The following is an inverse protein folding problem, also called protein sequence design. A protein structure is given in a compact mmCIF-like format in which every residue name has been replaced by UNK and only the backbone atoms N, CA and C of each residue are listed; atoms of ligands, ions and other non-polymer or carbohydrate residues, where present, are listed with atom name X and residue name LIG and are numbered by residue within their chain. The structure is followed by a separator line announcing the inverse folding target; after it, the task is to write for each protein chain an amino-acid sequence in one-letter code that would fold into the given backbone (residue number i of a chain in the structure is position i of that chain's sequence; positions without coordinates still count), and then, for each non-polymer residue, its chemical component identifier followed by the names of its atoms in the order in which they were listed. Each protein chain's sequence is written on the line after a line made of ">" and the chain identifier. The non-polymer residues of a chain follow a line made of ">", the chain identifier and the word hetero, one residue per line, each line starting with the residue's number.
data_IF_995577140310
#
_entry.id   IF_995577140310
#
_cell.length_a   1.000
_cell.length_b   1.000
_cell.length_c   1.000
_cell.angle_alpha   90.00
_cell.angle_beta   90.00
_cell.angle_gamma   90.00
#
_symmetry.space_group_name_H-M   'P 1'
#
loop_
_entity.id
_entity.type
_entity.pdbx_description
1 polymer ?
#
# COMPACT_ATOMS: atom_id res chain seq x y z
N UNK A 1 5.27 -9.92 0.59
CA UNK A 1 5.02 -8.95 -0.23
C UNK A 1 4.48 -7.68 0.47
N UNK A 2 5.52 -6.79 -0.14
CA UNK A 2 4.68 -5.13 0.88
C UNK A 2 3.22 -4.76 1.04
N UNK A 3 2.51 -4.56 2.17
CA UNK A 3 1.37 -4.61 2.01
C UNK A 3 0.73 -3.26 1.88
N UNK A 4 1.41 -2.24 1.51
CA UNK A 4 1.30 -1.19 0.76
C UNK A 4 0.78 -1.17 -0.72
N UNK A 5 2.18 -1.85 -1.51
CA UNK A 5 2.10 -2.37 -2.69
C UNK A 5 0.50 -3.38 -3.08
N UNK A 6 0.79 -4.34 -2.23
CA UNK A 6 -0.68 -5.38 -2.15
C UNK A 6 -1.72 -4.73 -2.43
N UNK A 7 -2.07 -3.48 -1.75
CA UNK A 7 -3.45 -2.27 -1.51
C UNK A 7 -3.48 -1.87 -2.61
N UNK A 8 -2.82 -1.36 -2.92
CA UNK A 8 -2.25 -0.79 -4.45
C UNK A 8 -2.46 -1.31 -5.30
N UNK A 9 -2.30 -2.68 -6.03
CA UNK A 9 -2.86 -3.83 -6.72
C UNK A 9 -3.95 -3.78 -6.64
N UNK A 10 -4.83 -4.11 -5.86
CA UNK A 10 -5.80 -4.24 -5.76
C UNK A 10 -6.63 -3.45 -6.26
N UNK A 11 -6.41 -2.34 -5.48
CA UNK A 11 -7.63 -0.76 -5.82
C UNK A 11 -7.06 -0.70 -7.38
N UNK A 12 -5.78 -1.16 -7.82
CA UNK A 12 -5.72 -1.03 -9.23
C UNK A 12 -6.47 -2.12 -10.10
N UNK A 13 -6.85 -2.81 -9.44
CA UNK A 13 -7.42 -3.94 -10.45
C UNK A 13 -9.10 -3.95 -10.04
N UNK A 14 -9.60 -3.44 -9.28
CA UNK A 14 -10.63 -3.60 -8.64
C UNK A 14 -11.27 -2.05 -8.96
N UNK A 15 -10.54 -0.97 -9.35
CA UNK A 15 -11.50 -0.08 -9.20
C UNK A 15 -11.00 1.25 -7.99
N UNK A 16 -12.78 0.63 -7.21
CA UNK A 16 -12.79 0.74 -6.08
C UNK A 16 -13.20 0.02 -4.94
N UNK A 17 -12.72 0.00 -3.62
CA UNK A 17 -13.14 -0.71 -2.93
C UNK A 17 -13.49 0.33 -1.31
N UNK A 18 -14.67 -0.76 -0.88
CA UNK A 18 -15.06 -0.33 0.93
C UNK A 18 -14.09 -0.48 1.73
N UNK A 19 -14.19 0.27 2.30
CA UNK A 19 -13.02 0.39 3.60
C UNK A 19 -13.21 -1.15 4.62
N UNK A 20 -14.70 -2.00 4.72
CA UNK A 20 -14.81 -3.24 5.16
C UNK A 20 -14.42 -4.24 3.83
N UNK A 21 -13.91 -3.78 2.64
CA UNK A 21 -13.22 -4.72 1.89
C UNK A 21 -11.54 -4.40 1.92
N UNK A 22 -11.11 -3.42 2.22
CA UNK A 22 -9.82 -3.19 2.19
C UNK A 22 -9.23 -3.52 3.04
N UNK A 23 -9.74 -3.96 4.39
CA UNK A 23 -9.57 -3.98 5.69
C UNK A 23 -9.22 -5.86 5.71
N UNK A 24 -9.96 -6.21 5.07
CA UNK A 24 -9.16 -7.71 5.12
C UNK A 24 -8.34 -8.49 4.59
N UNK A 25 -7.37 -7.07 3.94
CA UNK A 25 -6.42 -7.19 3.05
C UNK A 25 -5.28 -7.32 4.23
N UNK A 26 -5.57 -6.49 5.42
CA UNK A 26 -5.14 -6.03 6.36
C UNK A 26 -4.63 -6.73 7.80
N UNK A 27 -3.18 -7.45 7.65
CA UNK A 27 -3.34 -8.78 8.53
C UNK A 27 -3.11 -8.02 10.45
N UNK A 28 -3.94 -8.59 10.93
CA UNK A 28 -4.90 -8.27 12.61
C UNK A 28 -3.90 -8.62 13.37
N UNK A 29 -2.52 -7.92 13.50
CA UNK A 29 -1.07 -8.33 14.37
C UNK A 29 -1.76 -7.92 15.36
N UNK A 30 -1.83 -6.71 15.60
CA UNK A 30 -1.95 -5.96 17.05
C UNK A 30 -3.30 -5.34 17.62
N UNK A 31 -4.77 -5.95 16.85
CA UNK A 31 -6.17 -5.76 16.87
C UNK A 31 -6.32 -4.68 17.15
N UNK A 32 -5.31 -3.63 16.85
CA UNK A 32 -5.64 -1.99 17.33
C UNK A 32 -5.41 -1.20 15.87
N UNK A 33 -5.47 0.14 15.87
CA UNK A 33 -5.14 1.11 15.13
C UNK A 33 -3.80 0.74 14.55
N UNK A 34 -2.97 0.33 15.20
CA UNK A 34 -1.63 0.19 14.52
C UNK A 34 -1.22 -0.18 13.63
N UNK A 35 -2.39 -1.72 13.51
CA UNK A 35 -2.53 -2.36 11.81
C UNK A 35 -3.00 -1.52 11.24
N UNK A 36 -3.61 -0.08 10.89
CA UNK A 36 -3.86 0.54 9.61
C UNK A 36 -3.22 1.67 9.54
N UNK A 37 -1.47 1.61 9.81
CA UNK A 37 -0.69 2.52 9.49
C UNK A 37 -0.19 2.60 8.31
N UNK A 38 0.09 1.09 7.06
CA UNK A 38 0.27 1.59 5.72
C UNK A 38 -1.21 1.92 5.09
N UNK A 39 -2.65 1.83 5.11
CA UNK A 39 -3.57 2.36 5.01
C UNK A 39 -3.50 3.80 5.03
N UNK A 40 -3.34 4.29 6.20
CA UNK A 40 -2.85 5.61 6.73
C UNK A 40 -1.97 6.33 6.04
N UNK A 41 -1.04 5.86 5.92
CA UNK A 41 0.17 6.39 5.08
C UNK A 41 -0.26 6.62 3.76
N UNK A 42 -0.62 5.73 2.70
CA UNK A 42 -1.03 5.73 1.28
C UNK A 42 -2.21 7.36 1.03
N UNK A 43 -3.22 7.27 2.07
CA UNK A 43 -3.73 8.33 2.31
C UNK A 43 -3.25 9.40 2.60
N UNK A 44 -2.49 9.75 3.36
CA UNK A 44 -1.55 10.97 3.98
C UNK A 44 -0.75 11.04 3.24
N UNK A 45 -0.13 10.04 2.30
CA UNK A 45 0.52 10.57 1.17
C UNK A 45 -0.24 10.81 -0.58
N UNK A 46 -1.82 10.70 -0.12
CA UNK A 46 -2.48 11.21 -1.52
C UNK A 46 -2.21 10.26 -2.35
N UNK A 47 -1.90 8.68 -2.49
CA UNK A 47 -1.81 7.69 -3.15
C UNK A 47 -3.26 7.25 -2.75
N UNK A 48 -4.29 7.50 -1.70
CA UNK A 48 -5.14 6.71 -1.87
C UNK A 48 -6.35 8.14 -1.79
N UNK A 49 -7.37 8.18 -2.09
CA UNK A 49 -8.42 9.04 -1.94
C UNK A 49 -9.49 8.28 -1.27
N UNK A 50 -10.25 9.14 -0.55
CA UNK A 50 -11.78 8.52 0.14
C UNK A 50 -12.86 9.48 -0.19
N UNK A 51 -14.10 8.65 -0.07
CA UNK A 51 -15.18 9.75 -0.86
C UNK A 51 -15.39 10.73 0.60
N UNK A 52 -14.16 10.98 1.24
CA UNK A 52 -14.69 12.03 2.43
C UNK A 52 -14.42 13.35 1.53
N UNK A 53 -15.71 13.91 2.31
CA UNK A 53 -15.73 15.37 1.55
C UNK A 53 -13.93 16.41 1.50
N UNK A 54 -13.27 15.99 2.13
CA UNK A 54 -12.02 16.53 2.75
C UNK A 54 -11.07 16.51 1.76
N UNK A 55 -10.10 17.28 1.06
CA UNK A 55 -9.57 17.98 0.14
C UNK A 55 -8.37 17.13 0.24
N UNK A 56 -7.97 16.29 -0.81
CA UNK A 56 -6.15 15.60 -0.63
C UNK A 56 -5.09 16.54 0.02
N UNK A 57 -4.97 17.79 -0.26
CA UNK A 57 -4.10 18.56 0.20
C UNK A 57 -4.56 18.73 1.72
N UNK A 58 -6.03 18.36 2.63
CA UNK A 58 -6.28 18.98 3.75
C UNK A 58 -6.13 17.25 4.48
N UNK A 59 -5.60 16.19 3.91
CA UNK A 59 -5.72 15.00 4.40
C UNK A 59 -4.27 14.51 4.06
N UNK A 60 -2.90 15.64 3.09
CA UNK A 60 -1.72 15.66 3.21
C UNK A 60 -1.13 16.10 4.82
N UNK A 61 -2.06 16.99 5.11
CA UNK A 61 -1.80 17.57 6.40
C UNK A 61 -2.23 17.14 7.79
N UNK A 62 -3.18 16.03 7.41
CA UNK A 62 -3.46 15.19 8.63
C UNK A 62 -2.31 14.57 9.39
N UNK A 63 -2.77 14.46 10.53
CA UNK A 63 -1.71 13.70 11.18
C UNK A 63 -2.20 12.09 11.21
N UNK A 64 -0.88 11.16 10.81
CA UNK A 64 -1.06 9.84 10.27
C UNK A 64 -1.75 9.24 11.67
N UNK A 65 -1.15 9.32 12.56
CA UNK A 65 -2.14 8.59 13.91
C UNK A 65 -3.98 9.11 13.71
N UNK A 66 -4.07 10.25 13.40
CA UNK A 66 -5.19 10.00 13.82
C UNK A 66 -6.52 9.56 12.14
N UNK A 67 -5.45 9.51 11.14
CA UNK A 67 -6.00 8.94 9.96
C UNK A 67 -5.88 7.45 10.73
N UNK A 68 -5.26 6.99 11.30
CA UNK A 68 -5.34 5.40 11.67
C UNK A 68 -6.06 5.36 12.73
N UNK A 69 -6.23 5.95 14.09
CA UNK A 69 -7.64 6.01 14.35
C UNK A 69 -8.85 6.10 13.65
N UNK A 70 -8.93 7.06 13.00
CA UNK A 70 -10.23 6.71 12.12
C UNK A 70 -10.63 6.06 11.19
N UNK A 71 -9.71 5.26 10.54
CA UNK A 71 -10.00 4.36 9.86
C UNK A 71 -10.20 2.67 10.48
N UNK A 72 -9.59 2.34 11.86
CA UNK A 72 -9.60 1.47 12.85
C UNK A 72 -11.26 1.83 13.70
N UNK A 73 -11.33 2.59 13.87
CA UNK A 73 -12.81 2.77 14.20
C UNK A 73 -14.05 2.78 13.55
N UNK A 74 -13.60 2.95 12.33
CA UNK A 74 -14.89 2.97 11.30
C UNK A 74 -14.71 1.38 10.65
N UNK A 75 -13.66 0.80 10.18
CA UNK A 75 -13.64 -0.31 10.04
C UNK A 75 -14.44 -1.14 11.34
N UNK A 76 -14.25 -1.11 12.72
CA UNK A 76 -15.65 -1.71 13.65
C UNK A 76 -16.44 -1.62 13.69
N UNK A 77 -17.01 -0.05 13.14
CA UNK A 77 -18.51 0.67 13.67
C UNK A 77 -19.76 -0.26 12.59
N UNK A 78 -20.57 -0.93 12.99
CA UNK A 78 -21.83 -1.49 12.11
C UNK A 78 -22.76 -0.41 11.74
N UNK A 79 -22.36 0.93 12.68
CA UNK A 79 -23.87 2.09 12.56
C UNK A 79 -22.78 2.91 11.56
N UNK A 80 -23.16 4.21 11.49
CA UNK A 80 -23.18 6.06 11.24
C UNK A 80 -21.87 6.76 12.54
N UNK A 81 -21.70 5.89 13.54
CA UNK A 81 -21.03 6.58 14.04
C UNK A 81 -20.14 5.58 15.06
N UNK A 82 -19.00 6.34 14.94
CA UNK A 82 -17.81 5.39 15.52
C UNK A 82 -16.47 6.55 16.58
N UNK A 83 -16.33 5.62 17.83
CA UNK A 83 -15.34 6.92 18.39
C UNK A 83 -14.04 5.44 19.03
N UNK A 84 -13.01 6.33 18.91
CA UNK A 84 -11.90 5.81 19.66
C UNK A 84 -10.66 6.53 20.03
N UNK A 85 -10.17 6.25 21.17
CA UNK A 85 -9.47 7.26 21.92
C UNK A 85 -9.39 8.92 22.29
N UNK A 86 -11.27 9.19 22.09
CA UNK A 86 -11.46 10.39 22.87
C UNK A 86 -11.15 11.12 21.46
N UNK A 87 -11.46 10.69 20.55
CA UNK A 87 -12.50 11.17 18.35
C UNK A 87 -13.76 10.40 18.76
N UNK A 88 -14.24 11.66 17.97
CA UNK A 88 -16.04 10.58 18.02
C UNK A 88 -16.07 11.13 16.18
N UNK A 89 -16.37 9.96 15.28
CA UNK A 89 -17.03 10.49 13.69
C UNK A 89 -18.65 9.94 13.69
N UNK A 90 -19.08 10.90 12.70
CA UNK A 90 -20.38 10.25 12.40
C UNK A 90 -20.36 10.33 10.46
N UNK A 91 -21.34 9.82 9.94
CA UNK A 91 -21.60 10.26 8.84
C UNK A 91 -22.82 10.69 8.61
N UNK A 92 -23.69 10.86 7.45
CA UNK A 92 -25.31 11.43 7.69
C UNK A 92 -25.28 9.69 6.31
N UNK A 93 -26.21 9.24 6.99
CA UNK A 93 -26.93 7.90 6.21
C UNK A 93 -26.08 6.77 5.36
N UNK A 94 -25.21 6.20 5.57
CA UNK A 94 -23.87 5.03 5.39
C UNK A 94 -23.55 4.66 6.67
N UNK A 95 -23.47 3.12 6.43
CA UNK A 95 -22.41 3.00 7.63
C UNK A 95 -20.83 3.23 7.49
N UNK A 96 -20.33 3.46 8.26
CA UNK A 96 -18.79 4.09 7.99
C UNK A 96 -17.49 3.31 7.13
N UNK A 97 -17.97 1.86 7.15
CA UNK A 97 -16.85 1.10 6.69
C UNK A 97 -17.70 0.66 5.28
N UNK A 98 -18.62 1.23 4.71
CA UNK A 98 -19.09 1.29 3.52
C UNK A 98 -18.19 2.51 2.33
N UNK A 99 -17.73 3.07 3.05
CA UNK A 99 -16.73 4.51 2.19
C UNK A 99 -15.96 3.66 1.25
N UNK A 100 -15.59 4.26 0.46
CA UNK A 100 -15.72 3.76 -0.88
C UNK A 100 -13.61 4.74 -0.58
N UNK A 101 -12.82 3.68 -1.22
CA UNK A 101 -11.20 4.18 -1.36
C UNK A 101 -10.98 3.51 -3.01
N UNK A 102 -10.36 4.94 -3.73
CA UNK A 102 -9.89 4.67 -4.54
C UNK A 102 -8.23 5.12 -5.07
N UNK A 103 -7.80 4.53 -6.05
CA UNK A 103 -6.43 4.62 -6.09
C UNK A 103 -6.05 6.48 -6.80
N UNK A 104 -5.82 7.51 -6.88
CA UNK A 104 -5.20 8.69 -7.37
C UNK A 104 -3.82 8.56 -8.36
N UNK A 105 -4.11 9.52 -9.16
CA UNK A 105 -3.50 9.67 -9.94
C UNK A 105 -1.47 9.45 -9.44
N UNK A 106 -1.27 10.02 -8.92
CA UNK A 106 -0.11 10.12 -7.86
C UNK A 106 0.16 8.69 -7.16
N UNK A 107 -0.71 7.67 -6.86
CA UNK A 107 -0.83 6.64 -6.39
C UNK A 107 -0.73 5.79 -7.65
N UNK A 108 -1.04 5.49 -8.29
CA UNK A 108 -0.68 4.80 -9.89
C UNK A 108 0.62 5.17 -10.33
N UNK A 109 1.11 6.74 -10.30
CA UNK A 109 2.54 6.75 -10.82
C UNK A 109 3.44 6.02 -9.46
N UNK A 110 3.70 6.05 -8.28
CA UNK A 110 4.10 5.51 -7.81
C UNK A 110 3.69 3.93 -7.76
N UNK A 111 2.76 3.45 -8.00
CA UNK A 111 2.64 2.21 -7.96
C UNK A 111 3.53 1.37 -9.39
N UNK A 112 3.53 2.01 -10.37
CA UNK A 112 3.97 2.02 -11.69
C UNK A 112 5.64 1.75 -11.52
N UNK A 113 6.53 2.91 -10.76
CA UNK A 113 7.31 3.54 -10.41
C UNK A 113 8.14 2.13 -9.13
N UNK A 114 7.18 1.70 -8.13
CA UNK A 114 7.72 0.70 -7.41
C UNK A 114 7.85 -0.47 -8.24
N UNK A 115 6.89 -0.95 -9.21
CA UNK A 115 6.75 -2.70 -9.66
C UNK A 115 8.30 -2.19 -10.68
N UNK A 116 8.41 -1.10 -11.43
CA UNK A 116 9.34 -1.00 -12.26
C UNK A 116 11.13 -1.39 -11.54
N UNK A 117 10.94 -0.84 -10.76
CA UNK A 117 11.93 -1.37 -9.67
C UNK A 117 12.42 -1.80 -9.04
N UNK A 118 11.34 -2.88 -8.96
CA UNK A 118 10.98 -4.36 -8.19
C UNK A 118 12.13 -5.16 -9.41
N UNK A 119 11.48 -4.99 -10.79
CA UNK A 119 11.73 -5.65 -12.10
C UNK A 119 13.18 -5.65 -12.33
N UNK A 120 13.40 -4.38 -12.23
CA UNK A 120 15.11 -3.57 -12.70
C UNK A 120 15.75 -4.62 -12.03
N UNK A 121 15.54 -4.79 -10.20
CA UNK A 121 16.78 -5.52 -9.61
C UNK A 121 16.50 -6.82 -9.79
N UNK A 122 15.52 -7.29 -10.00
CA UNK A 122 15.73 -8.89 -10.50
C UNK A 122 16.35 -9.02 -11.90
N UNK A 123 15.76 -8.31 -12.55
CA UNK A 123 17.27 -8.45 -13.90
C UNK A 123 18.48 -8.06 -13.66
N UNK A 124 18.62 -6.76 -12.97
CA UNK A 124 19.78 -6.93 -12.52
C UNK A 124 21.02 -8.18 -11.42
N UNK A 125 20.20 -8.53 -11.09
CA UNK A 125 20.31 -10.12 -10.85
C UNK A 125 20.65 -11.52 -11.80
N UNK A 126 19.56 -11.46 -12.15
CA UNK A 126 19.92 -12.27 -13.66
C UNK A 126 21.22 -11.98 -14.41
N UNK A 127 21.49 -10.64 -14.74
CA UNK A 127 22.48 -11.08 -15.89
C UNK A 127 23.79 -10.88 -14.71
N UNK A 128 23.71 -10.21 -13.71
CA UNK A 128 24.69 -10.37 -12.63
C UNK A 128 25.57 -12.06 -12.79
N UNK A 129 24.52 -12.69 -12.44
CA UNK A 129 24.40 -14.56 -12.71
C UNK A 129 25.23 -14.89 -13.76
N UNK A 130 24.58 -14.55 -15.02
CA UNK A 130 24.86 -14.97 -16.16
C UNK A 130 26.34 -14.40 -16.31
N UNK A 131 26.48 -12.97 -16.33
CA UNK A 131 28.28 -12.37 -16.27
C UNK A 131 28.87 -13.37 -15.45
N UNK A 132 28.55 -13.72 -14.49
CA UNK A 132 29.57 -14.56 -13.83
C UNK A 132 29.48 -16.25 -13.92
N UNK A 133 28.80 -16.39 -14.78
CA UNK A 133 28.80 -18.14 -14.93
C UNK A 133 29.75 -17.80 -16.58
N UNK A 134 29.31 -16.84 -17.35
CA UNK A 134 30.11 -16.47 -18.67
C UNK A 134 31.76 -16.38 -18.24
N UNK A 135 31.95 -15.36 -17.28
CA UNK A 135 33.22 -15.66 -16.98
C UNK A 135 33.95 -16.69 -16.43
N UNK A 136 33.60 -17.23 -15.72
CA UNK A 136 33.94 -18.52 -15.28
C UNK A 136 34.23 -19.34 -16.50
N UNK A 137 33.42 -19.59 -16.99
CA UNK A 137 33.56 -20.74 -18.05
C UNK A 137 35.08 -20.07 -19.30
N UNK A 138 34.70 -18.79 -19.64
CA UNK A 138 35.84 -18.63 -20.26
C UNK A 138 37.45 -18.29 -19.26
N UNK A 139 37.47 -18.37 -18.04
CA UNK A 139 38.37 -18.16 -17.07
C UNK A 139 38.96 -20.02 -17.25
N UNK A 140 38.17 -20.60 -16.58
CA UNK A 140 38.41 -22.64 -17.19
C UNK A 140 39.42 -22.86 -18.42
N UNK A 141 38.30 -21.89 -19.40
CA UNK A 141 39.11 -22.54 -20.75
C UNK A 141 40.62 -21.97 -20.95
N UNK A 142 40.37 -20.64 -20.31
CA UNK A 142 41.73 -20.36 -20.62
C UNK A 142 42.69 -20.98 -19.98
N UNK A 143 42.73 -21.40 -18.66
CA UNK A 143 43.82 -22.01 -17.65
C UNK A 143 44.20 -22.93 -17.85
N UNK A 144 42.96 -24.04 -18.89
CA UNK A 144 43.15 -25.50 -19.45
C UNK A 144 44.04 -25.36 -20.86
N UNK A 145 44.16 -24.51 -21.06
CA UNK A 145 44.85 -24.24 -22.70
C UNK A 145 46.21 -23.73 -22.32
N UNK A 146 46.47 -23.04 -21.53
CA UNK A 146 47.90 -22.43 -21.05
C UNK A 146 48.56 -22.94 -20.15
N UNK A 147 47.93 -23.77 -19.54
CA UNK A 147 48.53 -24.97 -18.39
C UNK A 147 48.59 -26.05 -18.81
#
# INVERSE_FOLDING_TARGET
>A
MNLTINILKVLKKEGELTLEEIVKLIPEKTKDHRDFYPLASLISMGYIEDDMRTSIEDKKKENIHLIAYKLYAWSKADHDFAEYKGNSWRTPNSRLKDRKLAITGEGYLYLDVELTRNSDRRFAFLLAILSAILGSSITILITNTIG
#
